data_IF_458512549349
#
_entry.id   IF_458512549349
#
_cell.length_a   1.000
_cell.length_b   1.000
_cell.length_c   1.000
_cell.angle_alpha   90.00
_cell.angle_beta   90.00
_cell.angle_gamma   90.00
#
_symmetry.space_group_name_H-M   'P 1'
#
loop_
_entity.id
_entity.type
_entity.pdbx_description
1 polymer ?
#
# COMPACT_ATOMS: atom_id res chain seq x y z
N UNK A 1 11.96 -19.05 6.15
CA UNK A 1 12.59 -17.61 6.04
C UNK A 1 11.17 -16.44 5.83
N UNK A 2 10.95 -15.68 6.19
CA UNK A 2 10.07 -14.87 6.56
C UNK A 2 10.18 -13.88 5.21
N UNK A 3 10.14 -14.29 4.16
CA UNK A 3 9.78 -13.34 2.91
C UNK A 3 9.02 -11.91 2.80
N UNK A 4 8.14 -11.26 3.67
CA UNK A 4 7.81 -10.06 4.26
C UNK A 4 8.49 -9.22 4.68
N UNK A 5 9.36 -9.93 5.36
CA UNK A 5 10.50 -9.18 6.26
C UNK A 5 11.72 -8.40 5.18
N UNK A 6 12.24 -9.56 4.47
CA UNK A 6 12.76 -9.11 3.39
C UNK A 6 12.33 -7.82 2.43
N UNK A 7 10.86 -8.20 1.69
CA UNK A 7 10.70 -7.48 1.03
C UNK A 7 10.28 -5.77 1.17
N UNK A 8 9.65 -5.55 3.08
CA UNK A 8 9.59 -4.46 4.06
C UNK A 8 10.62 -3.66 3.56
N UNK A 9 12.10 -4.32 3.83
CA UNK A 9 13.33 -3.89 3.80
C UNK A 9 13.24 -2.93 2.72
N UNK A 10 13.36 -3.84 1.03
CA UNK A 10 13.70 -3.14 0.11
C UNK A 10 12.54 -2.26 -0.36
N UNK A 11 11.25 -2.19 0.20
CA UNK A 11 10.24 -1.05 0.23
C UNK A 11 10.59 0.04 0.78
N UNK A 12 11.02 -0.12 2.49
CA UNK A 12 11.69 0.64 2.84
C UNK A 12 12.65 1.74 2.68
N UNK A 13 13.37 0.96 1.51
CA UNK A 13 14.59 1.94 1.07
C UNK A 13 13.81 2.85 -0.17
N UNK A 14 13.11 2.35 -0.64
CA UNK A 14 11.94 4.24 -1.50
C UNK A 14 11.12 4.82 -0.96
N UNK A 15 10.33 4.23 0.03
CA UNK A 15 9.55 5.10 1.36
C UNK A 15 10.29 4.85 2.11
N UNK A 16 10.16 6.03 2.84
CA UNK A 16 10.90 6.27 4.87
C UNK A 16 9.96 7.12 5.15
N UNK A 17 10.28 7.53 6.52
CA UNK A 17 9.90 8.03 7.17
C UNK A 17 9.77 9.53 7.00
N UNK A 18 8.87 10.66 6.89
CA UNK A 18 7.20 10.18 7.47
C UNK A 18 6.70 9.89 6.31
N UNK A 19 6.58 9.39 5.32
CA UNK A 19 5.79 8.70 4.27
C UNK A 19 5.85 7.43 3.75
N UNK A 20 6.34 6.15 4.77
CA UNK A 20 6.09 4.93 4.40
C UNK A 20 4.74 4.56 5.71
N UNK A 21 3.94 4.47 4.56
CA UNK A 21 2.98 4.13 5.75
C UNK A 21 2.54 2.22 5.56
N UNK A 22 3.32 1.60 5.82
CA UNK A 22 3.03 0.19 5.77
C UNK A 22 3.78 -0.42 6.87
N UNK A 23 3.05 -0.63 7.51
CA UNK A 23 3.98 -1.65 9.17
C UNK A 23 4.31 -2.56 9.21
N UNK A 24 3.53 -3.57 8.67
CA UNK A 24 3.58 -5.08 8.04
C UNK A 24 2.85 -5.64 7.39
N UNK A 25 3.73 -6.21 6.42
CA UNK A 25 2.78 -7.32 5.41
C UNK A 25 2.34 -8.89 6.08
N UNK A 26 1.49 -9.09 6.20
CA UNK A 26 0.90 -10.36 6.24
C UNK A 26 1.26 -11.26 6.09
N UNK A 27 0.94 -11.44 4.53
CA UNK A 27 0.76 -12.36 3.97
C UNK A 27 1.51 -11.94 2.32
N UNK A 28 2.16 -12.80 1.19
CA UNK A 28 1.92 -12.01 -0.25
C UNK A 28 1.75 -13.60 -0.74
N UNK A 29 0.64 -14.02 -1.71
CA UNK A 29 0.52 -15.33 -2.59
C UNK A 29 1.39 -14.78 -3.68
N UNK A 30 0.60 -15.60 -5.19
CA UNK A 30 0.85 -15.70 -6.00
C UNK A 30 0.32 -14.83 -6.87
N UNK A 31 -0.89 -14.09 -6.55
CA UNK A 31 -1.58 -13.55 -7.03
C UNK A 31 -2.08 -12.24 -6.04
N UNK A 32 -1.89 -12.44 -4.84
CA UNK A 32 -2.29 -11.00 -3.96
C UNK A 32 -1.70 -10.77 -2.71
N UNK A 33 -1.63 -10.25 -2.29
CA UNK A 33 -0.80 -9.02 -1.06
C UNK A 33 -1.80 -8.68 0.17
N UNK A 34 -1.63 -9.10 1.08
CA UNK A 34 -1.87 -8.61 2.71
C UNK A 34 -1.28 -7.53 3.52
N UNK A 35 -1.49 -6.54 3.54
CA UNK A 35 -0.71 -5.30 4.58
C UNK A 35 -1.45 -4.57 5.66
N UNK A 36 -0.96 -4.27 6.67
CA UNK A 36 -1.28 -3.53 7.81
C UNK A 36 -0.67 -2.36 7.62
N UNK A 37 -1.47 -1.42 8.38
CA UNK A 37 -1.20 0.02 9.11
C UNK A 37 -2.10 0.07 10.29
N UNK A 38 -1.27 0.77 11.24
CA UNK A 38 -1.70 1.16 12.42
C UNK A 38 -1.85 3.01 12.39
N UNK A 39 -3.37 3.12 12.80
CA UNK A 39 -3.54 4.31 12.58
C UNK A 39 -3.07 4.96 13.90
N UNK A 40 -2.41 5.91 14.44
CA UNK A 40 -2.08 6.13 16.16
C UNK A 40 -2.28 7.93 15.82
N UNK A 41 -2.49 8.39 17.21
CA UNK A 41 -2.71 9.54 17.37
C UNK A 41 -1.67 10.78 17.04
N UNK A 42 0.14 9.87 17.18
CA UNK A 42 1.05 9.90 17.03
C UNK A 42 1.29 10.47 15.89
N UNK A 43 0.52 10.45 14.60
CA UNK A 43 0.49 10.82 13.44
C UNK A 43 -0.03 12.45 13.22
N UNK A 44 1.27 13.18 12.87
CA UNK A 44 1.29 14.42 12.55
C UNK A 44 -0.21 15.05 11.37
N UNK A 45 -0.36 14.29 10.73
CA UNK A 45 -1.31 14.51 9.83
C UNK A 45 -2.47 14.90 10.59
N UNK A 46 -2.81 14.64 12.13
CA UNK A 46 -3.89 14.81 12.31
C UNK A 46 -4.09 16.07 13.25
N UNK A 47 -2.82 17.16 12.89
CA UNK A 47 -3.13 18.64 13.49
C UNK A 47 -3.64 19.44 12.88
N UNK A 48 -3.62 18.82 11.59
CA UNK A 48 -4.26 19.76 10.26
C UNK A 48 -5.69 19.08 10.05
N UNK A 49 -5.90 17.40 10.10
CA UNK A 49 -7.20 17.17 9.33
C UNK A 49 -7.57 16.08 10.43
N UNK A 50 -8.74 16.18 11.74
CA UNK A 50 -8.78 17.94 11.37
C UNK A 50 -8.84 18.55 13.03
N UNK A 51 -8.32 19.64 13.17
CA UNK A 51 -7.75 19.77 14.62
C UNK A 51 -9.45 19.64 15.26
N UNK A 52 -8.95 19.32 16.65
CA UNK A 52 -10.15 18.97 17.60
C UNK A 52 -11.16 17.74 17.10
N UNK A 53 -10.30 17.13 15.91
CA UNK A 53 -11.47 15.96 15.22
C UNK A 53 -10.93 14.97 13.90
N UNK A 54 -9.61 14.04 14.63
CA UNK A 54 -8.80 13.66 14.11
C UNK A 54 -9.56 12.40 12.90
N UNK A 55 -9.15 12.36 11.62
CA UNK A 55 -9.63 11.49 10.90
C UNK A 55 -8.45 11.04 9.95
N UNK A 56 -8.07 9.74 9.47
CA UNK A 56 -6.75 9.83 8.36
C UNK A 56 -8.02 9.84 7.41
N UNK A 57 -6.94 11.19 6.32
CA UNK A 57 -7.28 11.06 4.98
C UNK A 57 -7.63 10.34 4.25
N UNK A 58 -8.55 10.18 3.23
CA UNK A 58 -8.71 8.84 2.43
C UNK A 58 -7.98 8.95 1.66
N UNK A 59 -7.36 10.19 1.36
CA UNK A 59 -5.55 10.32 -0.11
C UNK A 59 -4.84 9.19 0.72
N UNK A 60 -4.79 9.57 2.04
CA UNK A 60 -3.52 8.39 2.22
C UNK A 60 -3.72 6.95 2.67
N UNK A 61 -5.23 6.72 2.66
CA UNK A 61 -5.60 5.42 2.82
C UNK A 61 -4.98 4.82 1.32
N UNK A 62 -5.53 5.50 0.16
CA UNK A 62 -5.19 5.11 -1.12
C UNK A 62 -3.70 4.92 -1.56
N UNK A 63 -2.76 5.82 -1.06
CA UNK A 63 -1.24 6.25 -0.58
C UNK A 63 -0.94 4.59 -0.19
N UNK A 64 -1.33 4.40 0.97
CA UNK A 64 -0.96 3.39 2.16
C UNK A 64 -1.25 1.93 0.93
N UNK A 65 -2.58 1.65 0.50
CA UNK A 65 -2.69 0.77 -0.16
C UNK A 65 -2.00 0.70 -1.27
N UNK A 66 -1.33 1.46 -1.86
CA UNK A 66 -0.97 1.84 -3.26
C UNK A 66 0.78 1.00 -2.91
N UNK A 67 0.97 1.77 -1.70
CA UNK A 67 2.05 0.92 -1.23
C UNK A 67 2.44 -0.37 -0.83
N UNK A 68 1.33 -0.77 0.21
CA UNK A 68 1.15 -2.36 -0.22
C UNK A 68 1.43 -3.31 -1.74
N UNK A 69 0.84 -2.32 -2.40
CA UNK A 69 0.30 -3.06 -4.04
C UNK A 69 1.98 -3.03 -4.43
N UNK A 70 2.62 -1.62 -4.54
CA UNK A 70 4.52 -2.10 -4.76
C UNK A 70 5.22 -2.95 -4.14
N UNK A 71 5.00 -3.51 -3.06
CA UNK A 71 5.82 -4.89 -2.27
C UNK A 71 5.50 -6.05 -3.22
N UNK A 72 4.54 -6.04 -3.32
CA UNK A 72 3.53 -7.12 -4.02
C UNK A 72 4.38 -6.94 -5.50
N UNK A 73 4.24 -6.05 -6.38
CA UNK A 73 5.05 -5.87 -7.76
C UNK A 73 6.24 -5.96 -7.75
N UNK A 74 6.96 -5.15 -6.57
CA UNK A 74 8.52 -5.73 -6.73
C UNK A 74 8.78 -6.93 -6.38
N UNK A 75 7.98 -8.00 -5.81
CA UNK A 75 8.15 -9.29 -5.33
C UNK A 75 7.90 -10.50 -6.63
N UNK A 76 7.34 -9.99 -7.93
CA UNK A 76 7.33 -10.61 -8.84
C UNK A 76 9.03 -10.47 -9.50
N UNK A 77 9.97 -9.69 -9.14
CA UNK A 77 11.35 -9.21 -9.71
C UNK A 77 12.42 -10.05 -9.04
N UNK A 78 13.35 -10.67 -9.78
CA UNK A 78 14.32 -11.24 -8.82
C UNK A 78 15.25 -10.31 -7.75
N UNK A 79 15.82 -9.10 -8.66
CA UNK A 79 16.71 -8.38 -7.81
C UNK A 79 15.63 -6.98 -7.58
N UNK A 80 14.93 -6.82 -6.83
CA UNK A 80 14.24 -5.82 -6.31
C UNK A 80 14.70 -4.27 -5.79
N UNK A 81 15.66 -4.50 -5.44
CA UNK A 81 16.59 -3.08 -5.37
C UNK A 81 16.87 -2.42 -6.42
N UNK A 82 16.77 -3.12 -7.64
CA UNK A 82 17.39 -2.90 -8.94
C UNK A 82 16.10 -1.55 -9.61
N UNK A 83 14.84 -1.99 -9.26
CA UNK A 83 13.84 -1.79 -9.69
C UNK A 83 12.86 -0.53 -8.96
N UNK A 84 12.08 0.43 -9.54
CA UNK A 84 11.12 1.18 -8.94
C UNK A 84 9.72 0.61 -9.25
N UNK A 85 9.15 1.24 -8.55
CA UNK A 85 7.69 0.99 -8.93
C UNK A 85 6.87 2.16 -8.86
N UNK A 86 5.85 2.51 -9.89
CA UNK A 86 5.30 3.85 -10.55
C UNK A 86 3.77 3.67 -10.51
N UNK A 87 2.92 4.11 -9.90
CA UNK A 87 1.51 4.28 -10.12
C UNK A 87 1.19 5.08 -11.03
N UNK A 88 0.49 4.59 -12.14
CA UNK A 88 0.08 5.45 -13.56
C UNK A 88 -1.15 5.63 -13.25
N UNK A 89 -2.33 4.95 -12.23
CA UNK A 89 -3.93 4.98 -13.08
C UNK A 89 -4.23 4.79 -11.49
N UNK A 90 -5.35 5.21 -11.37
CA UNK A 90 -6.05 4.86 -9.91
C UNK A 90 -7.75 5.28 -10.33
N UNK A 91 -8.40 3.74 -9.88
CA UNK A 91 -9.88 4.06 -11.01
C UNK A 91 -10.66 3.99 -9.49
N UNK A 92 -11.88 4.39 -9.74
CA UNK A 92 -13.13 3.22 -8.54
C UNK A 92 -12.86 3.09 -7.34
N UNK A 93 -12.09 4.27 -7.13
CA UNK A 93 -11.95 4.63 -5.64
C UNK A 93 -13.28 4.85 -4.99
N UNK A 94 -13.42 4.49 -3.64
CA UNK A 94 -15.02 4.54 -2.81
C UNK A 94 -14.28 4.34 -1.79
N UNK A 95 -14.35 5.65 -0.98
CA UNK A 95 -14.97 5.87 0.45
C UNK A 95 -16.51 5.39 1.34
N UNK A 96 -15.77 4.61 2.05
CA UNK A 96 -17.36 3.68 2.13
C UNK A 96 -17.51 4.19 3.99
N UNK A 97 -16.34 4.33 4.67
CA UNK A 97 -15.96 5.04 6.74
C UNK A 97 -15.04 5.29 6.73
N UNK A 98 -15.25 6.18 8.03
CA UNK A 98 -14.10 7.03 8.39
C UNK A 98 -12.79 6.09 8.94
N UNK A 99 -11.75 6.34 8.62
CA UNK A 99 -10.54 5.82 9.52
C UNK A 99 -10.37 6.95 11.02
N UNK A 100 -10.56 6.34 11.99
CA UNK A 100 -10.03 7.00 13.04
C UNK A 100 -8.53 6.78 14.03
N UNK A 101 -7.99 7.30 14.64
CA UNK A 101 -6.98 7.12 15.88
C UNK A 101 -7.23 6.28 16.45
N UNK A 102 -6.79 5.09 16.48
CA UNK A 102 -6.68 3.56 17.31
C UNK A 102 -7.15 2.63 16.38
N UNK A 103 -7.71 2.94 14.57
CA UNK A 103 -8.01 1.86 13.83
C UNK A 103 -6.38 0.57 13.22
N UNK A 104 -7.00 -0.36 13.38
CA UNK A 104 -5.28 -0.73 12.07
C UNK A 104 -6.12 -0.94 10.90
N UNK A 105 -5.87 -0.86 9.36
CA UNK A 105 -6.36 -0.55 8.59
C UNK A 105 -5.31 -2.04 8.15
N UNK A 106 -6.32 -2.97 7.40
CA UNK A 106 -5.72 -4.34 6.82
C UNK A 106 -5.78 -3.68 5.22
N UNK A 107 -4.91 -4.01 4.38
CA UNK A 107 -5.20 -3.87 2.95
C UNK A 107 -5.00 -5.18 2.08
N UNK A 108 -6.10 -5.57 1.19
CA UNK A 108 -5.76 -6.92 0.50
C UNK A 108 -5.90 -6.18 -1.13
N UNK A 109 -4.59 -6.61 -1.51
CA UNK A 109 -4.30 -6.77 -3.28
C UNK A 109 -4.69 -7.61 -3.72
N UNK A 110 -5.16 -7.79 -5.01
CA UNK A 110 -5.36 -8.82 -5.45
C UNK A 110 -5.34 -8.34 -7.05
N UNK A 111 -4.29 -9.39 -7.99
CA UNK A 111 -3.96 -9.21 -9.84
C UNK A 111 -5.76 -9.60 -10.38
N UNK A 112 -5.79 -8.02 -11.18
CA UNK A 112 -6.84 -8.47 -11.66
C UNK A 112 -6.44 -9.21 -13.21
N UNK A 113 -5.29 -8.97 -13.41
CA UNK A 113 -4.68 -9.62 -14.47
C UNK A 113 -3.76 -10.28 -14.94
N UNK A 114 -2.79 -10.79 -15.77
CA UNK A 114 -1.64 -11.44 -15.85
C UNK A 114 -0.65 -10.11 -15.97
N UNK A 115 0.41 -10.56 -14.93
CA UNK A 115 1.62 -9.66 -15.27
C UNK A 115 2.15 -9.21 -16.73
N UNK A 116 2.07 -7.97 -17.34
CA UNK A 116 2.89 -7.77 -18.42
C UNK A 116 3.44 -6.70 -18.49
N UNK A 117 4.88 -7.21 -19.33
CA UNK A 117 5.85 -5.82 -19.39
C UNK A 117 5.88 -5.37 -18.51
N UNK A 118 5.88 -6.07 -16.67
CA UNK A 118 6.05 -4.47 -15.58
C UNK A 118 4.90 -4.00 -15.46
N UNK A 119 3.65 -4.84 -15.93
CA UNK A 119 2.67 -3.55 -16.00
C UNK A 119 1.36 -4.70 -14.81
N UNK A 120 1.29 -3.79 -13.53
CA UNK A 120 0.49 -4.95 -12.81
C UNK A 120 -0.46 -4.13 -12.12
N UNK A 121 -1.59 -4.82 -12.49
CA UNK A 121 -3.25 -4.07 -11.94
C UNK A 121 -3.84 -4.69 -11.14
N UNK A 122 -4.25 -4.14 -10.07
CA UNK A 122 -4.66 -4.79 -9.02
C UNK A 122 -5.94 -3.66 -8.65
N UNK A 123 -6.97 -5.13 -7.38
CA UNK A 123 -7.74 -4.34 -6.74
C UNK A 123 -7.53 -4.50 -5.57
N UNK A 124 -7.45 -3.18 -4.96
CA UNK A 124 -7.43 -3.13 -3.44
C UNK A 124 -8.94 -2.88 -2.73
N UNK A 125 -8.71 -3.18 -1.64
CA UNK A 125 -9.42 -3.24 -0.02
C UNK A 125 -9.30 -3.04 1.05
N UNK A 126 -9.85 -2.22 1.50
CA UNK A 126 -9.02 -1.73 2.93
C UNK A 126 -10.25 -2.27 4.32
N UNK A 127 -9.87 -2.58 5.32
CA UNK A 127 -10.86 -2.86 6.32
C UNK A 127 -10.73 -3.08 7.59
N UNK A 128 -11.18 -2.26 8.59
CA UNK A 128 -11.00 -1.92 9.86
C UNK A 128 -12.41 -2.82 10.36
N UNK A 129 -11.86 -3.84 11.29
CA UNK A 129 -12.82 -4.61 12.46
C UNK A 129 -13.16 -5.54 10.84
N UNK A 130 -12.52 -6.14 10.03
CA UNK A 130 -13.58 -7.25 9.11
C UNK A 130 -14.73 -5.91 8.21
N UNK A 131 -14.55 -4.86 8.27
CA UNK A 131 -15.64 -4.20 7.60
C UNK A 131 -14.72 -3.35 6.58
N UNK A 132 -15.76 -3.25 5.22
CA UNK A 132 -14.77 -2.50 3.87
C UNK A 132 -14.67 -0.96 3.93
N UNK A 133 -13.52 -0.46 4.05
CA UNK A 133 -13.72 1.43 4.72
C UNK A 133 -13.28 1.86 3.62
N UNK A 134 -12.36 1.41 2.57
CA UNK A 134 -12.11 1.81 1.07
C UNK A 134 -11.72 0.49 0.40
N UNK A 135 -11.79 1.19 -1.38
CA UNK A 135 -11.78 0.42 -2.27
C UNK A 135 -11.54 1.02 -3.40
N UNK A 136 -10.31 0.65 -4.73
CA UNK A 136 -9.41 0.78 -5.40
C UNK A 136 -9.38 0.26 -6.33
N UNK A 137 -9.29 0.73 -7.84
CA UNK A 137 -8.15 -0.10 -8.45
C UNK A 137 -7.51 0.49 -9.28
N UNK A 138 -5.94 -0.23 -8.91
CA UNK A 138 -4.48 0.20 -9.02
C UNK A 138 -3.77 0.04 -10.32
N UNK A 139 -3.60 0.91 -11.34
CA UNK A 139 -2.27 0.26 -12.13
C UNK A 139 -1.12 0.37 -12.00
N UNK A 140 0.57 -0.67 -11.78
CA UNK A 140 1.25 0.28 -11.48
C UNK A 140 2.27 -0.90 -12.47
N UNK A 141 3.65 0.31 -12.92
CA UNK A 141 4.66 -0.18 -14.12
C UNK A 141 6.28 -0.47 -12.73
N UNK A 142 6.45 -1.55 -13.03
CA UNK A 142 7.91 -2.02 -12.63
C UNK A 142 8.48 -1.70 -13.68
N UNK A 143 9.53 -0.81 -13.20
CA UNK A 143 10.65 -0.14 -14.17
C UNK A 143 12.01 -0.56 -13.42
N UNK A 144 12.80 -1.48 -14.21
CA UNK A 144 14.63 -1.42 -13.90
C UNK A 144 15.13 0.16 -14.05
N UNK A 145 15.96 0.45 -12.42
CA UNK A 145 16.65 1.52 -12.19
C UNK A 145 17.39 1.86 -13.52
N UNK A 146 17.98 3.12 -13.97
CA UNK A 146 18.88 3.26 -14.81
C UNK A 146 20.38 3.00 -13.80
N UNK A 147 21.30 2.51 -14.33
CA UNK A 147 22.79 2.37 -13.85
C UNK A 147 23.43 4.46 -13.70
N UNK A 148 23.41 4.63 -12.51
CA UNK A 148 24.78 5.72 -11.97
C UNK A 148 25.38 5.95 -12.29
#
# INVERSE_FOLDING_TARGET
IDRSRGLGDVYKRQHRFPFLMVDKIMEITEDSIWGIKNITMNEPIFTGHFPGNPVFPGVLQIEAMAQVGGIFALSKVEDPHLYSTYFMKINNVKFKQKVLPGDSVVFELKLMSAIRRGLVEMAGTAYVNGKVVAEAEMLAQVIKDKEK
#
